data_IF_352003488130
#
_entry.id   IF_352003488130
#
_cell.length_a   1.000
_cell.length_b   1.000
_cell.length_c   1.000
_cell.angle_alpha   90.00
_cell.angle_beta   90.00
_cell.angle_gamma   90.00
#
_symmetry.space_group_name_H-M   'P 1'
#
loop_
_entity.id
_entity.type
_entity.pdbx_description
1 polymer ?
#
# COMPACT_ATOMS: atom_id res chain seq x y z
N UNK A 1 -76.77 27.11 -94.47
CA UNK A 1 -75.43 27.28 -94.95
C UNK A 1 -74.53 28.50 -95.17
N UNK A 2 -73.44 28.79 -95.02
CA UNK A 2 -72.30 29.66 -94.96
C UNK A 2 -72.27 30.37 -93.84
N UNK A 3 -70.83 30.50 -93.21
CA UNK A 3 -69.70 29.98 -93.41
C UNK A 3 -68.90 30.48 -92.22
N UNK A 4 -67.93 28.94 -92.13
CA UNK A 4 -67.21 29.43 -91.32
C UNK A 4 -65.86 30.56 -91.63
N UNK A 5 -65.06 31.66 -91.09
CA UNK A 5 -64.06 32.41 -91.40
C UNK A 5 -63.20 31.83 -90.30
N UNK A 6 -62.71 30.83 -90.16
CA UNK A 6 -61.77 30.78 -89.24
C UNK A 6 -60.59 31.24 -89.34
N UNK A 7 -59.82 32.13 -89.08
CA UNK A 7 -58.68 33.28 -89.48
C UNK A 7 -57.84 32.87 -88.72
N UNK A 8 -57.32 32.59 -89.16
CA UNK A 8 -55.87 32.21 -88.65
C UNK A 8 -55.66 31.46 -87.64
N UNK A 9 -55.91 30.15 -87.37
CA UNK A 9 -55.79 29.83 -85.81
C UNK A 9 -54.04 29.05 -85.31
N UNK A 10 -53.58 30.21 -85.15
CA UNK A 10 -51.89 29.72 -84.47
C UNK A 10 -52.55 28.37 -83.77
N UNK A 11 -51.94 27.24 -83.32
CA UNK A 11 -51.76 26.05 -82.75
C UNK A 11 -52.51 26.54 -81.53
N UNK A 12 -53.56 25.62 -80.99
CA UNK A 12 -54.82 25.89 -80.14
C UNK A 12 -54.29 25.99 -78.43
N UNK A 13 -52.45 25.57 -78.67
CA UNK A 13 -51.79 25.65 -77.69
C UNK A 13 -51.32 27.08 -77.36
N UNK A 14 -51.52 28.02 -78.33
CA UNK A 14 -50.78 29.31 -78.09
C UNK A 14 -51.94 30.25 -77.86
N UNK A 15 -53.06 29.64 -77.62
CA UNK A 15 -53.89 30.84 -77.54
C UNK A 15 -54.11 31.98 -75.82
N UNK A 16 -53.36 32.93 -75.95
CA UNK A 16 -53.03 33.49 -74.94
C UNK A 16 -54.29 33.97 -74.89
N UNK A 17 -55.40 33.90 -74.24
CA UNK A 17 -56.70 34.20 -74.30
C UNK A 17 -56.99 33.64 -72.88
N UNK A 18 -56.42 32.30 -72.90
CA UNK A 18 -57.18 31.03 -71.80
C UNK A 18 -55.60 31.34 -70.70
N UNK A 19 -54.80 31.79 -70.96
CA UNK A 19 -53.02 32.17 -69.88
C UNK A 19 -53.86 32.81 -68.71
N UNK A 20 -54.47 33.93 -68.95
CA UNK A 20 -54.60 34.46 -67.30
C UNK A 20 -55.26 33.77 -66.08
N UNK A 21 -56.08 32.72 -66.74
CA UNK A 21 -56.58 31.67 -66.15
C UNK A 21 -55.89 30.73 -65.50
N UNK A 22 -55.71 30.51 -66.03
CA UNK A 22 -54.20 29.42 -65.87
C UNK A 22 -53.19 29.95 -64.93
N UNK A 23 -52.94 31.17 -64.94
CA UNK A 23 -51.55 31.78 -64.32
C UNK A 23 -52.44 32.06 -62.77
N UNK A 24 -53.79 32.48 -62.88
CA UNK A 24 -54.50 32.74 -61.22
C UNK A 24 -54.43 31.37 -60.74
N UNK A 25 -54.88 30.33 -61.32
CA UNK A 25 -54.67 29.00 -60.73
C UNK A 25 -53.50 28.45 -60.26
N UNK A 26 -52.69 28.66 -61.18
CA UNK A 26 -51.15 28.42 -60.76
C UNK A 26 -50.10 28.80 -59.46
N UNK A 27 -50.96 30.68 -59.27
CA UNK A 27 -50.84 31.60 -58.40
C UNK A 27 -51.17 31.33 -56.83
N UNK A 28 -52.28 30.74 -57.05
CA UNK A 28 -53.05 30.23 -55.89
C UNK A 28 -52.76 28.82 -55.26
N UNK A 29 -52.50 28.04 -56.28
CA UNK A 29 -51.70 26.40 -56.25
C UNK A 29 -50.28 27.32 -55.07
N UNK A 30 -49.43 27.75 -56.06
CA UNK A 30 -48.20 28.25 -55.65
C UNK A 30 -47.91 28.48 -53.87
N UNK A 31 -49.23 30.05 -53.54
CA UNK A 31 -49.42 30.44 -52.46
C UNK A 31 -49.89 29.56 -51.39
N UNK A 32 -50.97 28.30 -51.98
CA UNK A 32 -51.43 27.37 -50.85
C UNK A 32 -49.99 26.40 -50.82
N UNK A 33 -49.44 25.60 -51.65
CA UNK A 33 -48.03 24.82 -51.13
C UNK A 33 -47.19 25.73 -50.49
N UNK A 34 -47.07 27.23 -50.91
CA UNK A 34 -46.31 28.28 -49.71
C UNK A 34 -46.54 28.04 -48.53
N UNK A 35 -48.15 28.03 -47.89
CA UNK A 35 -48.46 28.00 -47.22
C UNK A 35 -48.41 26.52 -46.22
N UNK A 36 -48.42 26.16 -46.92
CA UNK A 36 -48.34 24.28 -45.78
C UNK A 36 -46.56 24.23 -45.70
N UNK A 37 -45.97 24.84 -46.72
CA UNK A 37 -44.19 24.09 -46.34
C UNK A 37 -43.96 25.01 -45.12
N UNK A 38 -44.36 26.54 -45.44
CA UNK A 38 -43.99 27.54 -44.01
C UNK A 38 -44.54 27.17 -43.26
N UNK A 39 -46.15 26.61 -42.70
CA UNK A 39 -46.76 26.43 -41.83
C UNK A 39 -46.85 24.81 -40.95
N UNK A 40 -46.32 24.39 -41.63
CA UNK A 40 -46.26 22.47 -41.29
C UNK A 40 -45.39 21.94 -41.37
N UNK A 41 -44.54 22.02 -42.87
CA UNK A 41 -43.71 20.96 -42.74
C UNK A 41 -42.26 21.80 -42.53
N UNK A 42 -41.97 22.82 -43.04
CA UNK A 42 -40.94 23.60 -42.26
C UNK A 42 -40.61 23.51 -40.56
N UNK A 43 -42.17 23.49 -39.91
CA UNK A 43 -41.76 23.53 -38.28
C UNK A 43 -41.77 22.37 -37.71
N UNK A 44 -41.83 21.43 -38.48
CA UNK A 44 -42.08 19.83 -38.19
C UNK A 44 -40.57 19.42 -38.34
N UNK A 45 -40.10 19.99 -38.97
CA UNK A 45 -38.24 19.74 -39.38
C UNK A 45 -37.30 20.51 -38.49
N UNK A 46 -38.03 21.49 -38.31
CA UNK A 46 -37.30 22.33 -37.37
C UNK A 46 -37.66 21.43 -35.69
N UNK A 47 -38.68 20.81 -35.60
CA UNK A 47 -38.52 20.47 -34.06
C UNK A 47 -37.73 19.27 -33.82
N UNK A 48 -37.78 18.35 -35.39
CA UNK A 48 -36.80 17.01 -34.82
C UNK A 48 -35.28 17.92 -34.93
N UNK A 49 -34.92 18.34 -35.55
CA UNK A 49 -33.81 18.85 -35.52
C UNK A 49 -33.62 19.75 -34.18
N UNK A 50 -34.20 20.47 -33.78
CA UNK A 50 -34.03 21.10 -32.24
C UNK A 50 -33.83 19.86 -31.12
N UNK A 51 -34.77 19.12 -31.49
CA UNK A 51 -34.71 17.58 -30.41
C UNK A 51 -33.46 16.93 -30.80
N UNK A 52 -32.94 16.93 -31.96
CA UNK A 52 -31.46 15.55 -31.78
C UNK A 52 -30.56 16.75 -31.73
N UNK A 53 -30.55 18.00 -31.50
CA UNK A 53 -29.70 19.54 -30.94
C UNK A 53 -29.32 19.30 -29.61
N UNK A 54 -30.72 19.15 -29.07
CA UNK A 54 -30.93 19.13 -27.54
C UNK A 54 -30.66 18.03 -27.23
N UNK A 55 -30.78 16.51 -27.42
CA UNK A 55 -30.44 15.76 -26.93
C UNK A 55 -29.11 15.41 -27.17
N UNK A 56 -28.33 15.47 -28.08
CA UNK A 56 -26.84 15.71 -27.98
C UNK A 56 -25.94 16.75 -27.48
N UNK A 57 -26.64 17.86 -27.12
CA UNK A 57 -26.15 18.77 -26.00
C UNK A 57 -26.23 18.60 -24.55
N UNK A 58 -27.29 17.92 -24.71
CA UNK A 58 -27.67 17.29 -23.39
C UNK A 58 -26.57 15.76 -22.57
N UNK A 59 -26.58 15.11 -23.57
CA UNK A 59 -25.82 13.74 -23.97
C UNK A 59 -23.97 13.93 -23.65
N UNK A 60 -23.45 15.20 -24.13
CA UNK A 60 -22.31 15.99 -24.58
C UNK A 60 -21.87 16.60 -22.84
N UNK A 61 -22.85 16.94 -22.40
CA UNK A 61 -23.28 17.53 -20.60
C UNK A 61 -22.68 16.67 -19.67
N UNK A 62 -24.01 15.78 -19.85
CA UNK A 62 -23.66 14.45 -18.81
C UNK A 62 -22.11 13.38 -19.69
N UNK A 63 -21.51 13.72 -20.03
CA UNK A 63 -20.77 12.76 -20.91
C UNK A 63 -19.65 13.51 -20.01
N UNK A 64 -19.13 14.98 -19.97
CA UNK A 64 -18.09 15.70 -19.05
C UNK A 64 -18.52 15.58 -17.76
N UNK A 65 -19.72 15.96 -17.51
CA UNK A 65 -19.90 15.59 -15.79
C UNK A 65 -19.57 14.32 -15.67
N UNK A 66 -19.87 13.15 -16.55
CA UNK A 66 -19.14 12.05 -16.01
C UNK A 66 -17.51 11.65 -15.86
N UNK A 67 -16.86 12.31 -16.97
CA UNK A 67 -15.65 12.51 -17.01
C UNK A 67 -14.97 13.35 -15.84
N UNK A 68 -15.57 14.21 -15.78
CA UNK A 68 -15.19 15.05 -14.41
C UNK A 68 -15.35 14.41 -12.26
N UNK A 69 -16.51 13.59 -13.06
CA UNK A 69 -17.14 12.81 -11.75
C UNK A 69 -15.66 11.54 -11.43
N UNK A 70 -15.20 11.24 -12.45
CA UNK A 70 -14.22 9.82 -12.96
C UNK A 70 -12.68 10.51 -12.52
N UNK A 71 -12.63 11.74 -12.59
CA UNK A 71 -11.30 12.32 -12.57
C UNK A 71 -11.24 12.93 -10.94
N UNK A 72 -12.03 13.13 -10.49
CA UNK A 72 -12.37 13.27 -8.93
C UNK A 72 -12.22 12.53 -7.89
N UNK A 73 -12.84 11.17 -8.39
CA UNK A 73 -12.63 9.96 -7.74
C UNK A 73 -11.64 9.32 -7.78
N UNK A 74 -10.74 9.41 -9.09
CA UNK A 74 -9.66 9.03 -9.33
C UNK A 74 -8.44 9.59 -8.56
N UNK A 75 -8.64 10.87 -8.64
CA UNK A 75 -7.93 11.40 -7.77
C UNK A 75 -7.98 11.83 -6.04
N UNK A 76 -9.50 11.27 -5.48
CA UNK A 76 -9.03 11.28 -4.27
C UNK A 76 -8.78 9.56 -3.97
N UNK A 77 -9.03 8.62 -4.81
CA UNK A 77 -8.57 6.99 -4.98
C UNK A 77 -7.07 7.22 -4.83
N UNK A 78 -6.19 7.72 -5.54
CA UNK A 78 -5.16 7.85 -5.62
C UNK A 78 -4.51 8.58 -4.25
N UNK A 79 -4.86 9.88 -4.00
CA UNK A 79 -4.54 9.93 -2.84
C UNK A 79 -5.11 9.62 -1.15
N UNK A 80 -5.87 9.17 -1.22
CA UNK A 80 -6.42 7.60 -0.25
C UNK A 80 -5.22 6.61 0.28
N UNK A 81 -4.72 6.57 -1.27
CA UNK A 81 -4.22 5.35 -1.35
C UNK A 81 -2.16 5.89 -0.69
N UNK A 82 -2.10 6.87 -1.36
CA UNK A 82 -1.14 7.24 -0.65
C UNK A 82 -0.86 7.79 0.78
N UNK A 83 -1.60 8.31 1.41
CA UNK A 83 -2.57 8.49 2.93
C UNK A 83 -2.36 6.76 3.51
N UNK A 84 -2.74 6.10 3.05
CA UNK A 84 -2.63 4.66 3.76
C UNK A 84 -1.03 4.29 3.72
N UNK A 85 -0.78 4.20 2.56
CA UNK A 85 0.63 3.94 2.19
C UNK A 85 1.88 4.50 3.53
N UNK A 86 1.41 6.23 3.32
CA UNK A 86 2.03 7.13 4.43
C UNK A 86 2.00 6.39 6.07
N UNK A 87 0.86 6.62 6.59
CA UNK A 87 0.18 5.32 7.54
C UNK A 87 0.82 4.18 7.92
N UNK A 88 1.07 3.42 7.14
CA UNK A 88 1.52 2.14 6.96
C UNK A 88 2.78 2.12 7.41
N UNK A 89 3.89 3.13 6.85
CA UNK A 89 5.01 3.48 7.00
C UNK A 89 5.79 4.07 8.24
N UNK A 90 4.49 4.99 9.00
CA UNK A 90 4.01 5.26 10.28
C UNK A 90 4.21 4.21 11.27
N UNK A 91 3.59 3.37 10.87
CA UNK A 91 3.25 1.98 11.35
C UNK A 91 4.28 1.29 11.78
N UNK A 92 4.82 0.94 10.73
CA UNK A 92 6.00 0.35 10.86
C UNK A 92 7.17 0.68 11.84
N UNK A 93 7.65 1.88 11.59
CA UNK A 93 8.16 2.68 11.83
C UNK A 93 8.00 2.80 14.04
N UNK A 94 6.96 3.28 13.93
CA UNK A 94 6.74 3.28 15.54
C UNK A 94 7.00 1.97 16.22
N UNK A 95 6.31 0.74 15.64
CA UNK A 95 6.84 -0.67 15.85
C UNK A 95 8.00 -1.06 15.66
N UNK A 96 8.93 -0.31 14.58
CA UNK A 96 10.39 -1.30 15.06
C UNK A 96 10.99 -0.10 16.60
N UNK A 97 10.28 1.24 16.51
CA UNK A 97 11.33 1.45 17.72
C UNK A 97 10.80 1.24 19.11
N UNK A 98 9.26 1.10 19.38
CA UNK A 98 8.78 0.28 20.26
C UNK A 98 10.00 -1.19 20.30
N UNK A 99 9.89 -2.35 19.33
CA UNK A 99 10.57 -3.47 19.65
C UNK A 99 12.03 -3.35 19.82
N UNK A 100 12.69 -1.62 19.26
CA UNK A 100 14.25 -2.21 19.66
C UNK A 100 14.14 -1.28 21.17
N UNK A 101 13.14 -0.80 21.47
CA UNK A 101 13.38 -0.28 23.18
C UNK A 101 13.14 -1.40 23.98
N UNK A 102 11.95 -2.10 23.88
CA UNK A 102 11.91 -3.73 24.31
C UNK A 102 13.10 -4.45 24.50
N UNK A 103 13.61 -4.55 23.04
CA UNK A 103 14.76 -5.87 23.23
C UNK A 103 16.01 -4.95 23.73
N UNK A 104 16.22 -3.69 24.35
CA UNK A 104 17.23 -2.88 25.04
C UNK A 104 16.96 -3.86 26.33
N UNK A 105 15.84 -3.22 26.22
CA UNK A 105 15.30 -4.20 27.96
C UNK A 105 15.58 -5.05 28.38
N UNK A 106 15.02 -5.90 27.25
CA UNK A 106 15.36 -7.43 27.63
C UNK A 106 16.98 -7.38 27.84
N UNK A 107 17.47 -7.31 26.84
CA UNK A 107 19.18 -7.36 26.48
C UNK A 107 19.79 -7.19 27.77
N UNK A 108 19.44 -5.39 28.47
CA UNK A 108 19.94 -5.08 29.70
C UNK A 108 19.44 -6.11 31.13
N UNK A 109 18.52 -6.58 30.84
CA UNK A 109 17.75 -8.05 31.97
C UNK A 109 18.82 -8.92 32.09
N UNK A 110 18.72 -9.44 30.85
CA UNK A 110 19.36 -10.62 30.84
C UNK A 110 20.73 -10.67 30.92
N UNK A 111 21.80 -9.28 30.68
CA UNK A 111 23.06 -9.17 30.83
C UNK A 111 23.12 -8.88 32.08
N UNK A 112 22.41 -8.26 32.99
CA UNK A 112 22.50 -8.03 34.59
C UNK A 112 22.27 -9.41 35.30
N UNK A 113 21.50 -10.94 34.65
CA UNK A 113 21.19 -11.85 35.25
C UNK A 113 22.46 -12.91 34.98
N UNK A 114 22.88 -12.69 34.04
CA UNK A 114 24.11 -13.41 32.99
C UNK A 114 25.46 -13.13 34.22
N UNK A 115 25.54 -11.57 34.27
CA UNK A 115 26.37 -10.93 35.56
C UNK A 115 25.98 -11.74 37.20
N UNK A 116 25.39 -11.61 37.37
CA UNK A 116 24.73 -12.33 38.89
C UNK A 116 25.41 -13.84 38.97
N UNK A 117 24.96 -14.37 37.82
CA UNK A 117 25.39 -15.97 37.56
C UNK A 117 26.49 -16.38 37.48
N UNK A 118 27.03 -15.69 36.75
CA UNK A 118 28.88 -15.61 36.68
C UNK A 118 29.66 -15.75 37.90
N UNK A 119 28.76 -14.08 38.59
CA UNK A 119 29.65 -14.07 40.25
C UNK A 119 29.26 -14.88 41.13
N UNK A 120 28.18 -15.51 40.84
CA UNK A 120 27.82 -17.12 41.55
C UNK A 120 28.97 -18.09 41.64
N UNK A 121 29.00 -18.23 40.38
CA UNK A 121 29.61 -19.45 39.88
C UNK A 121 31.34 -19.32 39.97
N UNK A 122 31.86 -18.24 39.89
CA UNK A 122 33.08 -17.58 40.36
C UNK A 122 33.20 -17.76 41.90
N UNK A 123 32.64 -17.40 42.86
CA UNK A 123 32.59 -17.68 44.15
C UNK A 123 32.21 -19.43 44.35
N UNK A 124 31.56 -19.78 43.79
CA UNK A 124 31.52 -21.17 43.90
C UNK A 124 32.47 -22.00 43.56
N UNK A 125 33.38 -21.53 41.95
CA UNK A 125 34.63 -22.00 41.50
C UNK A 125 35.80 -21.57 43.03
N UNK A 126 35.78 -20.41 43.23
CA UNK A 126 36.17 -19.99 44.65
C UNK A 126 36.37 -21.24 45.90
N UNK A 127 35.79 -21.05 46.00
CA UNK A 127 34.90 -22.05 47.48
C UNK A 127 35.81 -23.68 47.22
N UNK A 128 35.32 -23.97 46.17
CA UNK A 128 35.68 -25.32 45.33
C UNK A 128 37.11 -25.86 45.40
N UNK A 129 38.01 -24.92 44.97
CA UNK A 129 39.19 -24.69 45.22
C UNK A 129 39.92 -24.35 46.14
N UNK A 130 39.27 -23.35 47.29
CA UNK A 130 40.18 -23.67 48.30
C UNK A 130 39.90 -24.55 49.17
N UNK A 131 38.36 -25.33 48.94
CA UNK A 131 38.43 -26.93 49.66
C UNK A 131 39.08 -28.30 49.39
N UNK A 132 39.30 -27.56 47.58
CA UNK A 132 40.30 -28.81 47.13
C UNK A 132 41.75 -28.59 47.74
N UNK A 133 42.30 -27.45 47.95
CA UNK A 133 43.52 -27.47 48.32
C UNK A 133 43.47 -27.45 49.59
N UNK A 134 42.95 -27.61 51.01
CA UNK A 134 42.69 -28.33 51.88
C UNK A 134 42.60 -29.43 51.89
N UNK A 135 41.78 -30.50 51.12
CA UNK A 135 41.98 -31.91 50.78
C UNK A 135 43.38 -32.31 50.54
N UNK A 136 43.99 -31.51 49.08
CA UNK A 136 45.17 -32.03 48.81
C UNK A 136 46.03 -32.12 50.33
N UNK A 137 46.11 -30.46 50.92
CA UNK A 137 46.90 -30.29 52.13
C UNK A 137 46.71 -31.93 53.01
N UNK A 138 45.81 -32.23 53.01
CA UNK A 138 45.14 -33.57 53.78
C UNK A 138 45.66 -34.65 53.74
N UNK A 139 45.15 -35.29 52.45
CA UNK A 139 45.99 -35.74 52.00
C UNK A 139 47.52 -36.44 51.63
N UNK A 140 48.25 -35.37 51.57
CA UNK A 140 49.79 -35.03 51.34
C UNK A 140 50.25 -35.17 52.77
N UNK A 141 49.79 -35.03 53.57
CA UNK A 141 49.82 -35.23 55.03
C UNK A 141 49.71 -36.68 55.88
N UNK A 142 48.41 -36.49 55.45
CA UNK A 142 48.54 -38.76 55.14
C UNK A 142 49.62 -39.41 54.34
N UNK A 143 49.88 -39.20 53.60
CA UNK A 143 50.46 -39.65 52.77
C UNK A 143 51.71 -39.84 52.93
N UNK A 144 52.49 -38.92 53.36
CA UNK A 144 53.45 -38.30 54.07
C UNK A 144 53.99 -39.37 55.16
N UNK A 145 53.04 -39.34 55.95
CA UNK A 145 52.83 -40.10 57.23
C UNK A 145 52.45 -41.58 57.15
N UNK A 146 52.14 -41.94 56.15
CA UNK A 146 51.86 -43.07 55.86
C UNK A 146 53.12 -44.19 55.24
N UNK A 147 53.73 -43.40 53.96
CA UNK A 147 55.44 -43.48 53.36
C UNK A 147 56.06 -43.56 55.16
N UNK A 148 56.18 -42.81 55.92
CA UNK A 148 57.40 -42.56 56.34
C UNK A 148 57.18 -43.76 57.06
N UNK A 149 56.30 -44.09 57.76
CA UNK A 149 55.73 -45.42 58.68
C UNK A 149 56.46 -46.57 58.04
N UNK A 150 55.78 -46.82 56.81
CA UNK A 150 56.70 -48.02 55.58
C UNK A 150 58.16 -48.23 55.73
N UNK A 151 59.00 -46.81 55.92
CA UNK A 151 60.29 -46.74 55.72
C UNK A 151 60.58 -47.25 57.45
N UNK A 152 60.12 -47.27 58.47
CA UNK A 152 60.21 -47.31 59.60
C UNK A 152 60.97 -46.12 60.10
N UNK A 153 60.79 -45.20 59.83
CA UNK A 153 61.21 -43.80 60.66
C UNK A 153 60.16 -42.92 61.48
N UNK A 154 60.20 -42.91 62.41
CA UNK A 154 59.60 -41.82 63.53
C UNK A 154 59.60 -40.60 63.46
N UNK A 155 58.85 -39.90 62.21
CA UNK A 155 59.34 -38.78 62.10
C UNK A 155 58.14 -38.15 63.15
N UNK A 156 58.42 -36.71 63.76
CA UNK A 156 57.79 -36.03 64.72
C UNK A 156 56.41 -35.63 63.97
N UNK A 157 55.10 -35.18 64.33
CA UNK A 157 54.07 -34.95 63.53
C UNK A 157 54.00 -33.52 63.11
N UNK A 158 54.95 -32.52 64.09
CA UNK A 158 55.11 -31.25 63.52
C UNK A 158 56.13 -31.05 62.69
N UNK A 159 57.09 -31.63 62.45
CA UNK A 159 58.23 -31.50 61.27
C UNK A 159 57.57 -31.55 60.05
N UNK A 160 56.59 -32.85 60.35
CA UNK A 160 55.94 -33.68 59.09
C UNK A 160 55.23 -32.49 58.60
N UNK A 161 54.42 -31.77 59.04
CA UNK A 161 53.15 -30.89 58.70
C UNK A 161 54.03 -29.49 58.06
N UNK A 162 54.57 -28.82 58.75
CA UNK A 162 55.85 -27.87 58.47
C UNK A 162 56.33 -27.96 57.47
N UNK A 163 56.82 -29.17 56.85
CA UNK A 163 57.41 -29.32 55.91
C UNK A 163 56.57 -29.56 54.51
N UNK A 164 55.65 -30.42 54.64
CA UNK A 164 54.28 -30.29 53.44
C UNK A 164 53.96 -29.15 53.32
N UNK A 165 53.52 -28.11 54.57
CA UNK A 165 53.11 -27.03 54.15
C UNK A 165 53.33 -25.45 53.44
N UNK A 166 55.05 -26.09 53.64
CA UNK A 166 56.27 -25.36 53.47
C UNK A 166 56.49 -25.80 51.42
N UNK A 167 56.58 -26.74 51.12
CA UNK A 167 56.37 -27.36 49.85
C UNK A 167 55.01 -27.01 49.19
N UNK A 168 54.30 -27.25 49.71
CA UNK A 168 52.63 -26.89 48.99
C UNK A 168 52.65 -25.08 48.94
N UNK A 169 53.96 -24.09 49.75
CA UNK A 169 53.79 -22.99 49.17
C UNK A 169 54.49 -22.99 48.43
N UNK A 170 55.47 -23.42 48.13
CA UNK A 170 56.68 -23.19 47.15
C UNK A 170 56.08 -23.49 45.45
N UNK A 171 55.19 -24.56 45.51
CA UNK A 171 54.56 -25.16 44.56
C UNK A 171 53.03 -24.11 43.82
N UNK A 172 52.73 -23.11 44.45
CA UNK A 172 51.90 -22.29 44.47
C UNK A 172 52.31 -21.05 44.20
N UNK A 173 53.56 -20.55 43.99
CA UNK A 173 53.91 -19.33 43.77
C UNK A 173 54.32 -19.41 42.26
#
# INVERSE_FOLDING_TARGET
MAAEANSAAGMPQLEFATFPNQVLWLVLALVVLYLILSRIALPRIGSVLAERTGTIANDIAAAETFKLQAAEAEAAYHKALDDARAAAAKVVEEARAEIQKDLDVAIAKADSEIAARSAESERRIAEIRESANEAVTAVAKEATKDILAAFGVKADARSVTATVNARLKESAA
#
